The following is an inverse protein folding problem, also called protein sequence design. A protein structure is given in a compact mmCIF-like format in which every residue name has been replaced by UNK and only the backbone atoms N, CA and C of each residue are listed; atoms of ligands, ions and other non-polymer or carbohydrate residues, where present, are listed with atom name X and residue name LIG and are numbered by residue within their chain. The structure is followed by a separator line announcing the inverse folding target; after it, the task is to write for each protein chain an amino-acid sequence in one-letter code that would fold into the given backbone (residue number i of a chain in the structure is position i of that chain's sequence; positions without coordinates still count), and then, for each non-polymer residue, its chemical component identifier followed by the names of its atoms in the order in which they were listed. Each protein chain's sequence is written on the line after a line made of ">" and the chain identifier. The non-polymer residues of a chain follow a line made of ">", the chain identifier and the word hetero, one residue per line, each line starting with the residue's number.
data_IF_654045638402
#
_entry.id   IF_654045638402
#
_cell.length_a   1.000
_cell.length_b   1.000
_cell.length_c   1.000
_cell.angle_alpha   90.00
_cell.angle_beta   90.00
_cell.angle_gamma   90.00
#
_symmetry.space_group_name_H-M   'P 1'
#
loop_
_entity.id
_entity.type
_entity.pdbx_description
1 polymer ?
#
# COMPACT_ATOMS: atom_id res chain seq x y z
N UNK A 1 97.09 -16.64 50.69
CA UNK A 1 97.20 -15.39 52.26
C UNK A 1 95.95 -15.42 52.06
N UNK A 2 95.80 -16.84 52.97
CA UNK A 2 95.07 -16.85 54.06
C UNK A 2 93.49 -16.19 54.00
N UNK A 3 92.66 -17.02 54.21
CA UNK A 3 92.15 -17.61 55.47
C UNK A 3 90.58 -16.84 55.92
N UNK A 4 89.48 -17.67 56.30
CA UNK A 4 88.64 -17.99 57.22
C UNK A 4 87.40 -18.15 56.57
N UNK A 5 86.84 -19.43 56.16
CA UNK A 5 86.10 -19.67 56.68
C UNK A 5 85.03 -19.77 57.94
N UNK A 6 83.95 -19.02 58.31
CA UNK A 6 82.89 -18.99 59.70
C UNK A 6 81.63 -19.95 59.28
N UNK A 7 81.72 -20.89 60.23
CA UNK A 7 80.15 -21.63 60.27
C UNK A 7 79.26 -20.94 60.95
N UNK A 8 77.99 -20.41 60.24
CA UNK A 8 76.92 -19.55 60.82
C UNK A 8 75.95 -21.06 61.67
N UNK A 9 75.63 -21.53 62.68
CA UNK A 9 74.18 -22.41 62.67
C UNK A 9 73.13 -21.79 62.28
N UNK A 10 72.13 -22.23 62.10
CA UNK A 10 70.72 -23.12 61.83
C UNK A 10 69.92 -22.33 62.18
N UNK A 11 68.79 -21.42 62.12
CA UNK A 11 67.50 -21.71 62.27
C UNK A 11 66.35 -21.68 61.71
N UNK A 12 65.26 -22.38 62.39
CA UNK A 12 64.32 -22.98 61.22
C UNK A 12 63.25 -22.34 61.12
N UNK A 13 62.37 -21.91 60.37
CA UNK A 13 61.16 -21.23 60.05
C UNK A 13 59.76 -21.56 60.92
N UNK A 14 58.73 -20.62 61.32
CA UNK A 14 57.68 -20.69 61.10
C UNK A 14 56.95 -19.73 60.11
N UNK A 15 56.22 -20.16 59.10
CA UNK A 15 55.28 -19.12 57.99
C UNK A 15 53.85 -18.91 58.66
N UNK A 16 53.44 -17.54 58.53
CA UNK A 16 52.20 -17.00 59.05
C UNK A 16 51.23 -17.61 57.87
N UNK A 17 50.35 -18.00 58.39
CA UNK A 17 49.18 -18.68 57.16
C UNK A 17 48.75 -17.06 56.72
N UNK A 18 48.32 -16.10 55.57
CA UNK A 18 47.64 -15.36 55.09
C UNK A 18 46.47 -15.82 54.73
N UNK A 19 45.38 -15.74 55.11
CA UNK A 19 44.62 -15.98 54.06
C UNK A 19 44.10 -15.36 53.05
N UNK A 20 44.12 -15.48 52.06
CA UNK A 20 43.32 -14.94 50.85
C UNK A 20 42.00 -15.38 50.63
N UNK A 21 41.28 -14.08 50.67
CA UNK A 21 39.89 -14.25 50.44
C UNK A 21 39.61 -14.10 48.91
N UNK A 22 39.19 -14.72 47.98
CA UNK A 22 39.06 -14.82 46.79
C UNK A 22 37.66 -14.77 46.35
N UNK A 23 37.53 -13.39 46.00
CA UNK A 23 36.10 -12.67 45.55
C UNK A 23 36.17 -13.66 43.78
N UNK A 24 34.45 -14.53 43.59
CA UNK A 24 34.25 -14.62 43.06
C UNK A 24 33.89 -13.86 42.16
N UNK A 25 34.14 -12.58 41.30
CA UNK A 25 33.33 -12.00 40.28
C UNK A 25 32.22 -12.47 39.67
N UNK A 26 30.73 -12.65 39.81
CA UNK A 26 30.06 -13.15 38.89
C UNK A 26 30.04 -12.57 37.70
N UNK A 27 30.33 -13.25 36.51
CA UNK A 27 30.35 -12.93 35.25
C UNK A 27 28.93 -12.48 34.48
N UNK A 28 28.72 -11.74 34.09
CA UNK A 28 26.84 -11.45 33.51
C UNK A 28 27.20 -12.67 31.95
N UNK A 29 26.00 -13.54 32.46
CA UNK A 29 25.86 -14.14 30.91
C UNK A 29 24.92 -12.95 29.84
N UNK A 30 25.96 -12.81 28.71
CA UNK A 30 25.36 -11.68 27.92
C UNK A 30 25.98 -12.42 26.45
N UNK A 31 24.61 -12.84 25.41
CA UNK A 31 24.34 -13.35 24.57
C UNK A 31 23.75 -12.42 23.13
N UNK A 32 24.77 -12.34 22.23
CA UNK A 32 24.14 -11.42 20.79
C UNK A 32 22.92 -12.21 20.23
N UNK A 33 21.90 -11.43 20.02
CA UNK A 33 21.18 -12.20 18.73
C UNK A 33 21.11 -11.18 17.80
N UNK A 34 21.57 -11.55 16.69
CA UNK A 34 21.62 -11.32 15.29
C UNK A 34 20.32 -11.69 14.54
N UNK A 35 19.52 -10.66 13.60
CA UNK A 35 18.24 -10.47 13.23
C UNK A 35 18.61 -10.03 12.10
N UNK A 36 18.59 -11.16 10.84
CA UNK A 36 18.83 -10.60 9.16
C UNK A 36 17.42 -10.60 8.59
N UNK A 37 17.04 -9.79 7.65
CA UNK A 37 16.00 -9.79 6.96
C UNK A 37 16.31 -9.25 5.68
N UNK A 38 15.70 -9.52 4.80
CA UNK A 38 15.41 -8.75 3.00
C UNK A 38 14.15 -8.32 3.01
N UNK A 39 14.25 -7.24 3.09
CA UNK A 39 12.64 -6.24 2.65
C UNK A 39 12.72 -6.29 1.05
N UNK A 40 11.22 -6.60 0.32
CA UNK A 40 10.96 -6.23 -1.05
C UNK A 40 9.76 -5.50 -1.13
N UNK A 41 10.26 -4.19 -1.44
CA UNK A 41 8.53 -3.30 -1.88
C UNK A 41 8.60 -3.79 -3.10
N UNK A 42 7.98 -4.89 -3.51
CA UNK A 42 7.24 -5.40 -4.52
C UNK A 42 6.02 -4.34 -5.08
N UNK A 43 6.40 -3.53 -5.68
CA UNK A 43 5.41 -2.66 -6.38
C UNK A 43 4.34 -3.13 -7.31
N UNK A 44 2.88 -3.69 -6.56
CA UNK A 44 2.09 -5.01 -7.63
C UNK A 44 2.10 -4.31 -8.63
N UNK A 45 1.66 -3.09 -9.34
CA UNK A 45 1.45 -2.68 -10.69
C UNK A 45 1.93 -1.32 -10.55
N UNK A 46 2.22 -0.79 -11.93
CA UNK A 46 2.52 0.92 -12.64
C UNK A 46 1.15 0.58 -13.48
N UNK A 47 0.48 1.92 -12.47
CA UNK A 47 -0.38 2.56 -13.71
C UNK A 47 -0.57 3.78 -14.62
N UNK A 48 -0.78 4.22 -15.38
CA UNK A 48 -0.87 4.90 -16.35
C UNK A 48 -1.68 5.15 -17.04
N UNK A 49 -1.59 6.75 -17.22
CA UNK A 49 -2.62 7.26 -18.17
C UNK A 49 -2.50 7.84 -19.33
N UNK A 50 -3.47 7.89 -20.46
CA UNK A 50 -3.81 8.60 -21.52
C UNK A 50 -3.15 10.14 -21.90
N UNK A 51 -3.22 10.51 -20.36
CA UNK A 51 -2.64 12.18 -20.45
C UNK A 51 -1.11 11.91 -19.72
N UNK A 52 -0.43 11.35 -19.95
CA UNK A 52 0.69 11.10 -18.89
C UNK A 52 0.16 10.28 -17.68
N UNK A 53 0.43 10.81 -16.60
CA UNK A 53 -0.06 10.28 -14.99
C UNK A 53 -1.23 10.43 -14.90
N UNK A 54 -2.30 11.06 -15.57
CA UNK A 54 -3.83 11.94 -15.48
C UNK A 54 -4.28 10.56 -16.55
N UNK A 55 -5.40 9.99 -16.11
CA UNK A 55 -6.72 9.11 -17.21
C UNK A 55 -7.69 10.28 -17.39
N UNK A 56 -7.75 10.59 -18.56
CA UNK A 56 -8.93 11.51 -19.15
C UNK A 56 -9.87 10.55 -19.61
N UNK A 57 -11.04 11.27 -19.48
CA UNK A 57 -12.40 10.27 -19.65
C UNK A 57 -13.05 11.31 -20.27
N UNK A 58 -13.27 12.15 -21.42
CA UNK A 58 -14.18 13.15 -22.19
C UNK A 58 -15.19 12.36 -22.67
N UNK A 59 -15.98 13.12 -21.90
CA UNK A 59 -17.56 12.59 -21.74
C UNK A 59 -18.39 13.40 -23.26
N UNK A 60 -17.47 14.67 -23.84
CA UNK A 60 -17.85 15.69 -24.90
C UNK A 60 -19.42 16.05 -24.27
N UNK A 61 -20.12 16.33 -25.67
CA UNK A 61 -21.60 17.11 -25.44
C UNK A 61 -22.56 16.06 -25.03
N UNK A 62 -23.50 16.34 -24.05
CA UNK A 62 -24.32 15.20 -23.58
C UNK A 62 -25.85 15.94 -23.82
N UNK A 63 -26.73 14.75 -24.09
CA UNK A 63 -27.70 15.16 -24.27
C UNK A 63 -28.75 14.96 -22.89
N UNK A 64 -28.88 15.77 -21.78
CA UNK A 64 -29.55 15.24 -20.42
C UNK A 64 -30.75 14.70 -20.61
N UNK A 65 -31.28 14.60 -21.31
CA UNK A 65 -32.78 13.64 -21.74
C UNK A 65 -32.39 12.40 -22.24
N UNK A 66 -31.31 12.11 -22.42
CA UNK A 66 -30.56 10.63 -23.29
C UNK A 66 -29.91 9.82 -21.70
N UNK A 67 -30.12 10.50 -20.67
CA UNK A 67 -28.89 9.67 -20.00
C UNK A 67 -29.81 8.88 -19.16
N UNK A 68 -29.68 7.18 -19.06
CA UNK A 68 -30.45 6.18 -18.88
C UNK A 68 -29.45 5.28 -18.13
N UNK A 69 -28.24 5.90 -18.05
CA UNK A 69 -27.38 4.87 -17.37
C UNK A 69 -26.64 3.49 -18.41
N UNK A 70 -27.28 3.78 -19.42
CA UNK A 70 -26.49 3.16 -20.70
C UNK A 70 -25.78 4.27 -22.08
N UNK A 71 -26.71 5.14 -21.90
CA UNK A 71 -26.17 6.51 -22.83
C UNK A 71 -24.91 7.42 -22.39
N UNK A 72 -23.91 7.31 -23.25
CA UNK A 72 -22.60 7.58 -23.56
C UNK A 72 -21.69 7.26 -22.13
N UNK A 73 -21.96 5.51 -22.39
CA UNK A 73 -20.68 4.72 -21.55
C UNK A 73 -19.54 4.85 -22.47
N UNK A 74 -18.05 5.19 -21.89
CA UNK A 74 -17.02 5.38 -21.95
C UNK A 74 -16.39 4.62 -21.20
N UNK A 75 -14.86 4.28 -22.79
CA UNK A 75 -14.04 3.10 -21.67
C UNK A 75 -13.13 4.09 -20.95
N UNK A 76 -12.40 4.07 -19.85
CA UNK A 76 -11.45 4.40 -18.88
C UNK A 76 -10.29 4.18 -19.65
N UNK A 77 -9.34 5.05 -20.28
CA UNK A 77 -8.27 4.46 -21.02
C UNK A 77 -7.16 4.41 -19.87
N UNK A 78 -6.99 3.75 -19.35
CA UNK A 78 -5.68 3.48 -18.49
C UNK A 78 -4.58 1.96 -19.12
N UNK A 79 -3.53 2.39 -18.68
CA UNK A 79 -2.42 1.65 -19.02
C UNK A 79 -2.37 0.57 -17.52
N UNK A 80 -1.75 -0.69 -17.48
CA UNK A 80 -1.63 -1.30 -16.25
C UNK A 80 -0.28 -2.20 -16.77
N UNK A 81 0.41 -2.01 -15.55
CA UNK A 81 1.95 -2.80 -16.16
C UNK A 81 2.12 -3.37 -14.47
N UNK A 82 1.66 -4.79 -14.47
CA UNK A 82 1.91 -5.50 -13.47
C UNK A 82 3.23 -6.30 -13.47
N UNK A 83 4.52 -6.34 -14.07
CA UNK A 83 5.73 -7.21 -14.77
C UNK A 83 6.58 -7.67 -13.11
N UNK A 84 6.55 -6.40 -12.26
CA UNK A 84 7.08 -6.65 -11.19
C UNK A 84 6.36 -7.09 -10.18
N UNK A 85 4.96 -7.44 -10.29
CA UNK A 85 4.30 -8.43 -9.40
C UNK A 85 4.71 -9.43 -8.75
N UNK A 86 4.82 -10.19 -7.61
CA UNK A 86 5.41 -10.90 -6.85
C UNK A 86 4.42 -12.08 -7.22
N UNK A 87 3.11 -11.63 -7.28
CA UNK A 87 2.00 -12.75 -7.29
C UNK A 87 0.88 -12.22 -8.96
N UNK A 88 -0.06 -13.13 -9.32
CA UNK A 88 -1.18 -12.41 -10.00
C UNK A 88 -2.70 -12.37 -9.32
N UNK A 89 -2.02 -12.54 -7.68
CA UNK A 89 -3.73 -12.23 -6.29
C UNK A 89 -3.26 -10.69 -6.22
N UNK A 90 -4.75 -10.03 -7.42
CA UNK A 90 -4.52 -8.86 -7.18
C UNK A 90 -5.72 -8.33 -7.09
N UNK A 91 -5.90 -6.65 -6.87
CA UNK A 91 -7.56 -6.21 -6.11
C UNK A 91 -7.25 -5.23 -7.23
N UNK A 92 -8.46 -4.63 -7.20
CA UNK A 92 -8.57 -2.94 -7.90
C UNK A 92 -9.31 -2.01 -7.18
N UNK A 93 -9.61 -1.20 -7.00
CA UNK A 93 -10.80 -0.29 -6.82
C UNK A 93 -10.49 1.40 -7.20
N UNK A 94 -11.74 1.68 -7.18
CA UNK A 94 -12.01 3.59 -7.58
C UNK A 94 -11.97 3.84 -6.54
N UNK A 95 -11.78 5.33 -5.78
CA UNK A 95 -12.13 6.04 -4.91
C UNK A 95 -12.40 7.43 -5.43
N UNK A 96 -13.37 7.66 -4.64
CA UNK A 96 -13.63 9.54 -5.03
C UNK A 96 -15.21 9.69 -4.01
N UNK A 97 -15.48 10.96 -4.30
CA UNK A 97 -16.73 11.66 -3.68
C UNK A 97 -18.13 10.61 -4.18
N UNK A 98 -18.65 10.19 -3.64
CA UNK A 98 -20.02 9.69 -3.20
C UNK A 98 -21.03 10.73 -3.76
N UNK A 99 -22.08 9.87 -5.04
CA UNK A 99 -23.22 10.98 -5.34
C UNK A 99 -23.98 10.74 -3.97
N UNK A 100 -25.02 11.79 -4.00
CA UNK A 100 -26.13 12.13 -2.81
C UNK A 100 -26.94 10.84 -3.52
N UNK A 101 -27.22 10.32 -4.48
CA UNK A 101 -28.12 9.21 -4.46
C UNK A 101 -27.51 7.74 -5.05
N UNK A 102 -28.10 7.00 -5.14
CA UNK A 102 -27.81 5.86 -5.56
C UNK A 102 -27.20 5.11 -4.47
N UNK A 103 -26.92 5.17 -3.64
CA UNK A 103 -26.95 4.51 -2.20
C UNK A 103 -25.25 4.35 -2.21
N UNK A 104 -24.39 5.41 -2.85
CA UNK A 104 -22.64 5.18 -2.84
C UNK A 104 -22.43 4.50 -3.79
N UNK A 105 -22.97 3.84 -4.82
CA UNK A 105 -22.61 3.74 -6.02
C UNK A 105 -22.20 3.88 -6.99
N UNK A 106 -22.88 5.42 -6.97
CA UNK A 106 -21.94 6.41 -8.30
C UNK A 106 -21.15 7.56 -7.47
N UNK A 107 -19.90 7.94 -8.74
CA UNK A 107 -19.62 8.83 -8.08
C UNK A 107 -19.94 10.45 -8.18
N UNK A 108 -20.02 10.98 -7.30
CA UNK A 108 -20.87 12.51 -7.51
C UNK A 108 -19.89 13.28 -8.41
N UNK A 109 -20.84 14.37 -8.67
CA UNK A 109 -20.62 15.35 -9.53
C UNK A 109 -21.23 16.89 -9.29
N UNK A 110 -20.06 17.80 -8.31
CA UNK A 110 -20.36 18.41 -7.53
C UNK A 110 -21.27 19.71 -8.24
N UNK A 111 -20.61 20.30 -9.49
CA UNK A 111 -21.48 21.05 -10.21
C UNK A 111 -22.91 20.56 -10.19
N UNK A 112 -23.39 19.56 -10.40
CA UNK A 112 -24.50 18.79 -11.08
C UNK A 112 -25.22 17.80 -10.12
N UNK A 113 -25.94 17.77 -9.28
CA UNK A 113 -26.01 17.18 -8.16
C UNK A 113 -26.98 15.99 -8.49
N UNK A 114 -27.85 16.05 -9.79
CA UNK A 114 -28.50 14.75 -10.41
C UNK A 114 -28.00 14.20 -11.41
N UNK A 115 -26.49 14.66 -11.61
CA UNK A 115 -25.65 13.80 -12.50
C UNK A 115 -24.86 13.22 -11.59
N UNK A 116 -24.70 11.71 -11.87
CA UNK A 116 -23.21 10.88 -11.49
C UNK A 116 -22.73 9.97 -12.61
N UNK A 117 -21.68 9.35 -11.92
CA UNK A 117 -21.15 8.60 -13.09
C UNK A 117 -20.92 7.22 -12.26
N UNK A 118 -21.97 6.38 -12.94
CA UNK A 118 -21.93 4.69 -12.58
C UNK A 118 -20.40 4.46 -13.09
N UNK A 119 -19.61 3.08 -11.93
CA UNK A 119 -18.66 2.87 -13.00
C UNK A 119 -19.18 0.91 -13.18
N UNK A 120 -17.79 0.30 -14.14
CA UNK A 120 -18.44 -0.85 -14.80
C UNK A 120 -17.01 -1.66 -15.07
N UNK A 121 -16.97 -2.67 -14.58
CA UNK A 121 -15.95 -3.82 -15.12
C UNK A 121 -16.65 -4.99 -16.68
N UNK A 122 -16.62 -4.13 -17.57
CA UNK A 122 -17.00 -4.83 -18.73
C UNK A 122 -18.29 -4.29 -18.50
N UNK A 123 -19.17 -5.34 -18.41
CA UNK A 123 -21.02 -4.89 -18.07
C UNK A 123 -21.17 -4.77 -16.73
N UNK A 124 -20.30 -5.45 -15.75
CA UNK A 124 -20.65 -5.65 -14.77
C UNK A 124 -20.59 -4.09 -13.29
N UNK A 125 -21.70 -3.82 -13.06
CA UNK A 125 -21.42 -3.05 -11.88
C UNK A 125 -20.35 -3.02 -11.21
N UNK A 126 -19.93 -1.90 -11.02
CA UNK A 126 -18.91 -2.07 -9.90
C UNK A 126 -19.32 -0.72 -8.62
N UNK A 127 -18.98 -0.46 -7.54
CA UNK A 127 -18.69 0.50 -6.51
C UNK A 127 -18.08 1.26 -6.20
N UNK A 128 -17.86 2.59 -6.14
CA UNK A 128 -16.54 3.32 -5.61
C UNK A 128 -16.16 2.92 -4.61
N UNK A 129 -14.79 3.18 -3.66
CA UNK A 129 -14.54 2.43 -2.71
C UNK A 129 -14.95 1.09 -2.15
N UNK A 130 -15.21 0.17 -3.43
CA UNK A 130 -14.84 -1.47 -3.30
C UNK A 130 -14.27 -2.32 -3.76
N UNK A 131 -13.59 -3.18 -3.45
CA UNK A 131 -12.41 -3.66 -3.68
C UNK A 131 -12.89 -4.63 -5.29
N UNK A 132 -12.58 -5.43 -6.10
CA UNK A 132 -12.28 -6.53 -7.30
C UNK A 132 -11.66 -6.91 -7.50
N UNK A 133 -11.15 -8.67 -7.87
CA UNK A 133 -10.23 -9.17 -7.71
C UNK A 133 -10.02 -9.39 -9.40
N UNK A 134 -8.94 -9.27 -9.42
CA UNK A 134 -8.48 -9.48 -11.50
C UNK A 134 -7.15 -10.21 -11.34
N UNK A 135 -6.73 -10.83 -12.69
CA UNK A 135 -5.66 -11.59 -13.36
C UNK A 135 -5.06 -10.58 -13.99
N UNK A 136 -3.67 -10.34 -13.60
CA UNK A 136 -2.90 -9.49 -14.11
C UNK A 136 -2.87 -9.65 -15.73
N UNK A 137 -2.92 -10.45 -16.63
CA UNK A 137 -2.96 -11.17 -17.17
C UNK A 137 -4.39 -10.84 -18.21
N UNK A 138 -4.91 -10.84 -17.55
CA UNK A 138 -6.35 -10.50 -17.92
C UNK A 138 -7.19 -8.48 -17.72
N UNK A 139 -6.42 -7.47 -17.54
CA UNK A 139 -6.74 -6.37 -17.02
C UNK A 139 -8.19 -5.55 -16.96
N UNK A 140 -8.48 -6.00 -16.20
CA UNK A 140 -10.53 -4.87 -16.23
C UNK A 140 -10.43 -4.15 -17.36
N UNK A 141 -12.08 -3.96 -17.81
CA UNK A 141 -12.12 -3.32 -19.33
C UNK A 141 -12.76 -2.34 -18.06
N UNK A 142 -12.27 -1.29 -18.07
CA UNK A 142 -12.89 -0.49 -16.68
C UNK A 142 -13.53 1.01 -17.47
N UNK A 143 -15.28 1.27 -17.59
CA UNK A 143 -15.76 1.92 -18.17
C UNK A 143 -16.74 3.14 -16.98
N UNK A 144 -16.87 4.05 -17.25
CA UNK A 144 -17.93 4.68 -17.06
C UNK A 144 -19.15 5.48 -17.41
N UNK A 145 -19.99 5.72 -16.99
CA UNK A 145 -21.57 5.49 -17.30
C UNK A 145 -22.24 6.71 -17.00
N UNK A 146 -23.16 7.65 -17.13
CA UNK A 146 -23.81 9.13 -16.87
C UNK A 146 -24.74 7.95 -16.36
N UNK A 147 -25.06 8.60 -15.15
CA UNK A 147 -26.58 8.23 -14.67
C UNK A 147 -27.21 9.57 -14.17
N UNK A 148 -28.51 8.88 -14.56
CA UNK A 148 -29.24 10.60 -13.98
C UNK A 148 -30.41 10.30 -12.12
N UNK A 149 -30.15 10.99 -11.03
CA UNK A 149 -30.89 10.98 -10.04
C UNK A 149 -32.63 11.13 -10.65
N UNK A 150 -33.31 9.74 -10.36
CA UNK A 150 -34.88 9.68 -10.74
C UNK A 150 -35.64 11.21 -9.88
N UNK A 151 -35.13 11.48 -8.78
CA UNK A 151 -35.66 12.51 -7.87
C UNK A 151 -35.44 14.13 -8.48
N UNK A 152 -34.67 14.24 -9.80
CA UNK A 152 -34.41 15.27 -9.98
C UNK A 152 -33.95 16.00 -11.62
N UNK A 153 -33.46 16.60 -11.64
CA UNK A 153 -33.37 17.27 -13.14
C UNK A 153 -31.72 18.01 -13.35
N UNK A 154 -31.34 17.24 -14.58
CA UNK A 154 -29.63 17.23 -15.26
C UNK A 154 -29.74 19.12 -15.33
N UNK A 155 -28.99 19.96 -14.24
CA UNK A 155 -28.40 21.18 -14.76
C UNK A 155 -27.88 21.26 -15.96
N UNK A 156 -28.10 22.62 -17.20
CA UNK A 156 -27.29 22.28 -18.49
C UNK A 156 -25.79 22.83 -18.19
N UNK A 157 -24.70 22.89 -18.17
CA UNK A 157 -23.27 23.38 -17.74
C UNK A 157 -22.37 21.56 -18.26
N UNK A 158 -21.50 22.88 -17.63
CA UNK A 158 -20.08 21.84 -17.57
C UNK A 158 -19.93 21.08 -16.40
N UNK A 159 -19.29 20.29 -16.46
CA UNK A 159 -19.38 18.98 -15.21
C UNK A 159 -17.48 18.25 -15.17
N UNK A 160 -17.46 17.89 -14.17
CA UNK A 160 -15.82 17.54 -13.77
C UNK A 160 -16.34 16.77 -12.71
N UNK A 161 -15.31 15.30 -12.61
CA UNK A 161 -15.36 14.28 -11.24
C UNK A 161 -13.72 13.97 -11.27
N UNK A 162 -13.33 13.99 -10.04
CA UNK A 162 -12.21 13.01 -9.77
C UNK A 162 -11.92 12.01 -8.90
N UNK A 163 -10.95 11.21 -9.59
CA UNK A 163 -11.22 9.49 -8.94
C UNK A 163 -10.08 9.48 -8.66
N UNK A 164 -9.66 7.90 -7.87
CA UNK A 164 -8.49 7.39 -8.10
C UNK A 164 -8.21 6.14 -8.29
N UNK A 165 -7.47 5.84 -9.23
CA UNK A 165 -7.43 4.02 -9.60
C UNK A 165 -6.03 3.59 -8.58
N UNK A 166 -6.59 2.79 -7.36
CA UNK A 166 -6.05 2.16 -6.60
C UNK A 166 -5.62 0.53 -7.05
N UNK A 167 -4.69 -0.11 -6.77
CA UNK A 167 -4.02 -1.42 -7.22
C UNK A 167 -3.29 -1.89 -5.94
N UNK A 168 -4.01 -3.02 -5.60
CA UNK A 168 -2.63 -4.07 -4.51
C UNK A 168 -3.08 -5.21 -4.98
N UNK A 169 -2.34 -6.15 -4.20
CA UNK A 169 -2.34 -7.51 -3.64
C UNK A 169 -3.46 -7.83 -2.83
N UNK A 170 -3.91 -9.01 -3.07
CA UNK A 170 -4.83 -9.62 -2.44
C UNK A 170 -4.40 -10.30 -1.40
#
# INVERSE_FOLDING_TARGET
>A
MTKRLLHKPAYLRLPGLAVALVFAASVPAQTRISIKGKIFAAIPCVVTGNQGSMIDVPFGEVLTTRVDGAYLTKDIPYGLDCRNASTNSLRMQITGNIARFGDGQFLGIASNPHLAIALKNGNTPIAPKKWFDFDSNVPPLLRAVLVKDPAGDIEAGHFNVGATLVVEYR
#
